data_IF_945727000077
#
_entry.id   IF_945727000077
#
_cell.length_a   1.000
_cell.length_b   1.000
_cell.length_c   1.000
_cell.angle_alpha   90.00
_cell.angle_beta   90.00
_cell.angle_gamma   90.00
#
_symmetry.space_group_name_H-M   'P 1'
#
loop_
_entity.id
_entity.type
_entity.pdbx_description
1 polymer ?
#
# COMPACT_ATOMS: atom_id res chain seq x y z
N UNK A 1 -1.38 6.72 13.97
CA UNK A 1 0.49 6.03 14.29
C UNK A 1 0.26 5.02 15.35
N UNK A 2 -0.41 3.55 15.02
CA UNK A 2 -0.40 2.43 15.67
C UNK A 2 1.43 1.95 14.61
N UNK A 3 1.40 0.62 15.26
CA UNK A 3 2.74 0.06 14.72
C UNK A 3 1.99 -1.26 15.11
N UNK A 4 1.67 -2.24 13.91
CA UNK A 4 1.56 -3.28 13.82
C UNK A 4 2.56 -4.29 13.20
N UNK A 5 2.78 -5.35 13.80
CA UNK A 5 3.84 -6.44 13.20
C UNK A 5 3.35 -7.78 13.21
N UNK A 6 3.62 -7.99 12.21
CA UNK A 6 3.04 -9.90 12.30
C UNK A 6 3.90 -10.77 12.92
N UNK A 7 4.44 -12.22 11.91
CA UNK A 7 4.77 -12.99 12.64
C UNK A 7 5.38 -13.75 11.38
N UNK A 8 6.42 -14.96 11.61
CA UNK A 8 6.73 -15.74 10.77
C UNK A 8 5.63 -16.49 9.86
N UNK A 9 4.58 -16.32 9.87
CA UNK A 9 3.17 -16.96 9.20
C UNK A 9 2.77 -15.85 8.41
N UNK A 10 1.41 -16.75 8.25
CA UNK A 10 0.73 -15.65 7.04
C UNK A 10 -0.34 -15.01 8.13
N UNK A 11 -0.03 -13.97 8.49
CA UNK A 11 -0.99 -12.72 9.33
C UNK A 11 -2.23 -11.89 8.18
N UNK A 12 -2.66 -11.40 9.04
CA UNK A 12 -3.90 -10.08 8.59
C UNK A 12 -3.74 -8.88 9.47
N UNK A 13 -2.64 -7.63 8.69
CA UNK A 13 -2.66 -6.59 9.75
C UNK A 13 -3.38 -5.94 9.02
N UNK A 14 -4.23 -5.13 9.87
CA UNK A 14 -4.93 -4.11 9.88
C UNK A 14 -4.83 -2.90 10.88
N UNK A 15 -4.19 -1.99 10.11
CA UNK A 15 -4.10 -0.22 10.54
C UNK A 15 -4.93 0.47 10.54
N UNK A 16 -5.05 1.80 10.29
CA UNK A 16 -6.39 2.65 10.89
C UNK A 16 -6.36 3.73 9.96
N UNK A 17 -7.20 4.42 10.14
CA UNK A 17 -6.97 5.71 8.92
C UNK A 17 -6.01 7.12 9.34
N UNK A 18 -5.56 6.91 9.92
CA UNK A 18 -3.90 7.75 10.93
C UNK A 18 -2.74 6.77 10.28
N UNK A 19 -1.31 7.96 10.00
CA UNK A 19 -0.25 7.26 9.62
C UNK A 19 0.62 6.31 10.06
N UNK A 20 0.41 5.14 9.58
CA UNK A 20 1.24 3.88 11.18
C UNK A 20 2.03 3.32 10.11
N UNK A 21 2.75 1.91 11.12
CA UNK A 21 3.70 1.21 10.32
C UNK A 21 3.37 -0.31 10.19
N UNK A 22 3.27 -0.60 9.39
CA UNK A 22 2.86 -2.16 9.06
C UNK A 22 4.24 -3.15 9.31
N UNK A 23 4.56 -4.18 9.48
CA UNK A 23 5.35 -4.90 9.17
C UNK A 23 4.82 -6.34 9.54
N UNK A 24 4.95 -7.12 8.34
CA UNK A 24 4.91 -8.43 7.39
C UNK A 24 5.17 -9.38 8.45
N UNK A 25 6.73 -9.07 8.33
CA UNK A 25 8.07 -10.11 8.70
C UNK A 25 8.31 -11.47 7.56
N UNK A 26 7.40 -12.54 7.75
CA UNK A 26 7.56 -13.62 7.00
C UNK A 26 6.48 -14.38 7.30
N UNK A 27 5.99 -15.15 5.35
CA UNK A 27 4.76 -15.77 5.43
C UNK A 27 4.09 -14.65 4.20
N UNK A 28 3.13 -15.48 3.95
CA UNK A 28 2.34 -14.31 3.02
C UNK A 28 1.31 -13.78 3.65
N UNK A 29 1.30 -12.35 3.61
CA UNK A 29 0.65 -11.44 3.97
C UNK A 29 -0.55 -10.63 3.49
N UNK A 30 -1.08 -10.18 4.50
CA UNK A 30 -2.19 -9.40 3.89
C UNK A 30 -2.71 -8.46 4.88
N UNK A 31 -2.09 -6.86 4.44
CA UNK A 31 -1.71 -5.82 4.94
C UNK A 31 -2.91 -4.61 4.40
N UNK A 32 -3.83 -4.35 5.41
CA UNK A 32 -4.71 -3.38 4.97
C UNK A 32 -4.55 -1.96 5.86
N UNK A 33 -3.58 -1.15 5.09
CA UNK A 33 -3.27 0.18 5.46
C UNK A 33 -4.37 1.15 6.12
N UNK A 34 -5.02 0.83 5.00
CA UNK A 34 -6.31 2.23 5.59
C UNK A 34 -5.93 3.42 4.59
N UNK A 35 -6.14 4.71 5.33
CA UNK A 35 -6.78 5.98 4.63
C UNK A 35 -5.31 6.99 4.83
N UNK A 36 -4.34 6.46 6.19
CA UNK A 36 -3.49 6.62 6.54
C UNK A 36 -1.98 7.25 5.47
N UNK A 37 -1.14 8.24 5.90
CA UNK A 37 -0.05 8.09 5.05
C UNK A 37 1.08 6.79 5.96
N UNK A 38 0.95 5.76 5.13
CA UNK A 38 1.69 4.58 6.02
C UNK A 38 2.93 4.06 5.49
N UNK A 39 3.70 3.84 6.61
CA UNK A 39 4.99 2.74 5.88
C UNK A 39 5.00 1.26 6.21
N UNK A 40 4.88 0.62 5.37
CA UNK A 40 4.67 -0.82 5.08
C UNK A 40 5.48 -1.77 4.24
N UNK A 41 6.13 -3.03 4.85
CA UNK A 41 7.33 -3.71 4.68
C UNK A 41 6.01 -4.98 4.71
N UNK A 42 6.30 -5.51 3.40
CA UNK A 42 5.59 -6.95 3.74
C UNK A 42 6.41 -7.89 4.21
N UNK A 43 7.44 -8.17 3.88
CA UNK A 43 8.68 -8.91 4.27
C UNK A 43 8.68 -10.04 3.75
N UNK A 44 8.83 -11.48 3.41
CA UNK A 44 9.51 -12.62 3.34
C UNK A 44 8.30 -13.14 2.38
N UNK A 45 7.59 -13.34 1.38
CA UNK A 45 6.87 -14.14 0.92
C UNK A 45 6.19 -13.60 -0.11
N UNK A 46 5.19 -14.04 -0.10
CA UNK A 46 3.59 -13.45 -1.36
C UNK A 46 2.95 -12.90 -0.40
N UNK A 47 2.88 -11.26 -0.40
CA UNK A 47 2.47 -10.18 0.46
C UNK A 47 1.51 -9.33 -0.06
N UNK A 48 0.56 -9.00 0.23
CA UNK A 48 -0.62 -8.24 -0.64
C UNK A 48 -0.67 -7.52 0.26
N UNK A 49 -1.11 -5.83 -0.14
CA UNK A 49 -1.37 -4.60 0.65
C UNK A 49 -2.73 -3.99 -0.32
N UNK A 50 -3.45 -3.41 0.68
CA UNK A 50 -5.08 -2.52 0.32
C UNK A 50 -4.54 -1.05 1.01
N UNK A 51 -4.87 -0.24 -0.10
CA UNK A 51 -4.35 1.27 0.45
C UNK A 51 -6.31 1.90 -0.33
N UNK A 52 -6.31 2.80 0.29
CA UNK A 52 -7.69 3.53 0.31
C UNK A 52 -7.30 4.77 0.68
N UNK A 53 -7.25 5.42 -0.32
CA UNK A 53 -7.39 7.06 -0.67
C UNK A 53 -8.44 7.53 -1.33
N UNK A 54 -9.48 7.04 -1.34
CA UNK A 54 -10.48 7.84 -1.68
C UNK A 54 -10.86 9.11 -1.35
N UNK A 55 -10.65 9.12 -0.11
CA UNK A 55 -11.35 10.54 0.71
C UNK A 55 -9.93 11.48 0.27
N UNK A 56 -9.41 11.32 -0.63
CA UNK A 56 -8.07 12.17 -1.19
C UNK A 56 -8.51 13.22 -2.21
N UNK A 57 -8.17 14.75 -2.25
CA UNK A 57 -8.84 15.71 -3.12
C UNK A 57 -7.68 16.23 -3.96
N UNK A 58 -6.46 16.17 -3.71
CA UNK A 58 -5.36 16.57 -4.37
C UNK A 58 -4.33 15.19 -4.83
N UNK A 59 -3.65 15.40 -5.96
CA UNK A 59 -2.91 14.63 -7.48
C UNK A 59 -2.38 13.68 -6.67
N UNK A 60 -2.43 12.30 -6.38
CA UNK A 60 -1.13 11.17 -6.38
C UNK A 60 -0.41 10.57 -7.31
N UNK A 61 0.36 10.61 -7.08
CA UNK A 61 1.59 10.13 -8.20
C UNK A 61 2.07 8.58 -7.39
N UNK A 62 1.79 7.64 -7.94
CA UNK A 62 2.08 6.40 -7.36
C UNK A 62 3.05 5.49 -8.60
N UNK A 63 3.97 5.19 -8.75
CA UNK A 63 5.02 4.41 -9.68
C UNK A 63 5.47 3.01 -8.82
N UNK A 64 5.56 2.48 -9.54
CA UNK A 64 5.82 0.80 -9.10
C UNK A 64 7.29 0.45 -9.86
N UNK A 65 8.47 0.02 -9.31
CA UNK A 65 9.49 -0.50 -10.62
C UNK A 65 9.65 -2.19 -10.43
N UNK A 66 9.11 -2.77 -9.80
CA UNK A 66 9.71 -3.78 -10.24
C UNK A 66 8.84 -4.87 -8.59
N UNK A 67 8.73 -5.79 -8.24
CA UNK A 67 7.31 -5.92 -7.53
C UNK A 67 7.37 -6.21 -5.99
N UNK A 68 8.32 -5.28 -5.43
CA UNK A 68 8.79 -5.22 -4.15
C UNK A 68 9.01 -3.50 -3.71
N UNK A 69 9.10 -2.64 -4.79
CA UNK A 69 9.21 -1.26 -4.17
C UNK A 69 8.21 0.03 -4.83
N UNK A 70 7.09 0.06 -3.70
CA UNK A 70 6.10 1.20 -3.96
C UNK A 70 7.00 2.09 -3.42
N UNK A 71 7.58 3.03 -4.74
CA UNK A 71 8.07 4.72 -4.18
C UNK A 71 7.13 5.69 -4.58
N UNK A 72 6.53 6.43 -3.14
CA UNK A 72 6.28 8.00 -4.18
C UNK A 72 4.66 8.08 -3.11
N UNK A 73 4.37 8.08 -2.05
CA UNK A 73 3.32 8.36 -1.78
C UNK A 73 3.57 9.60 -0.82
N UNK A 74 3.97 11.01 -0.96
CA UNK A 74 4.07 11.84 -0.21
C UNK A 74 4.82 11.90 1.25
N UNK A 75 5.60 10.98 1.55
CA UNK A 75 6.10 10.34 2.80
C UNK A 75 6.03 9.07 2.90
N UNK A 76 4.70 8.12 2.62
CA UNK A 76 4.78 6.60 2.38
C UNK A 76 5.36 5.92 2.03
N UNK A 77 5.62 4.68 2.24
CA UNK A 77 6.56 3.37 1.34
C UNK A 77 6.07 2.36 1.51
N UNK A 78 5.58 1.49 0.59
CA UNK A 78 5.51 0.15 0.79
C UNK A 78 7.02 -0.72 -0.20
N UNK A 79 7.13 -1.76 0.72
CA UNK A 79 8.07 -2.32 0.12
C UNK A 79 7.77 -3.96 0.72
N UNK A 80 8.05 -4.78 -0.27
CA UNK A 80 8.22 -5.88 -0.05
C UNK A 80 6.62 -7.27 -0.38
N UNK A 81 6.12 -6.11 -1.25
CA UNK A 81 5.01 -6.29 -1.03
C UNK A 81 4.17 -6.73 -2.87
N UNK A 82 3.91 -7.89 -3.40
CA UNK A 82 3.86 -8.21 -5.20
C UNK A 82 2.48 -8.00 -5.34
N UNK A 83 1.62 -7.80 -4.34
CA UNK A 83 0.39 -7.18 -5.26
C UNK A 83 -0.51 -6.14 -4.48
N UNK A 84 -0.36 -5.24 -5.14
CA UNK A 84 -1.02 -3.88 -4.49
C UNK A 84 -2.28 -3.40 -4.89
N UNK A 85 -3.27 -3.26 -3.95
CA UNK A 85 -4.70 -2.89 -4.05
C UNK A 85 -4.45 -1.42 -4.10
N UNK A 86 -4.68 -0.11 -5.14
CA UNK A 86 -4.42 1.03 -4.62
C UNK A 86 -5.87 2.08 -4.85
N UNK A 87 -6.77 2.05 -3.88
CA UNK A 87 -7.79 3.38 -4.52
C UNK A 87 -7.22 4.70 -4.24
N UNK A 88 -7.29 5.21 -5.04
CA UNK A 88 -6.69 6.87 -5.44
C UNK A 88 -8.49 7.60 -5.19
N UNK A 89 -8.44 9.24 -5.35
CA UNK A 89 -9.58 10.42 -4.71
C UNK A 89 -10.09 10.85 -5.55
N UNK A 90 -10.21 12.28 -5.67
CA UNK A 90 -10.68 13.20 -6.62
C UNK A 90 -9.77 13.81 -7.59
N UNK A 91 -8.53 13.40 -7.11
CA UNK A 91 -7.08 14.15 -7.71
C UNK A 91 -6.64 13.81 -9.27
N UNK A 92 -6.14 14.57 -9.89
CA UNK A 92 -6.16 14.17 -10.95
C UNK A 92 -4.34 13.11 -10.97
N UNK A 93 -4.56 11.89 -10.57
CA UNK A 93 -4.21 10.71 -10.34
C UNK A 93 -2.98 9.95 -11.54
N UNK A 94 -2.01 9.96 -10.92
CA UNK A 94 -0.91 9.12 -11.93
C UNK A 94 -0.24 8.40 -11.59
N UNK A 95 -1.03 6.93 -11.83
CA UNK A 95 -0.89 5.63 -11.14
C UNK A 95 -0.08 4.86 -12.26
N UNK A 96 1.15 4.81 -12.05
CA UNK A 96 1.55 3.32 -12.66
C UNK A 96 1.61 1.69 -12.21
N UNK A 97 1.13 0.57 -12.28
CA UNK A 97 1.69 -0.72 -11.86
C UNK A 97 2.70 -0.91 -12.11
N UNK A 98 2.99 -2.10 -11.69
CA UNK A 98 4.71 -2.97 -11.74
C UNK A 98 4.35 -3.79 -12.42
N UNK A 99 5.32 -5.15 -11.92
CA UNK A 99 4.66 -6.22 -12.93
C UNK A 99 4.41 -7.46 -11.08
N UNK A 100 3.21 -8.13 -11.43
CA UNK A 100 2.60 -8.26 -10.39
C UNK A 100 0.89 -8.19 -10.73
N UNK A 101 0.20 -8.73 -9.10
CA UNK A 101 -1.52 -8.49 -9.71
C UNK A 101 -1.60 -7.61 -8.98
N UNK A 102 -1.88 -6.23 -9.65
CA UNK A 102 -1.77 -4.52 -9.15
C UNK A 102 -3.28 -4.32 -9.33
N UNK A 103 -3.84 -3.79 -8.94
CA UNK A 103 -4.93 -3.25 -8.66
C UNK A 103 -5.35 -1.62 -8.52
N UNK A 104 -5.26 -0.78 -9.29
CA UNK A 104 -5.22 0.62 -9.44
C UNK A 104 -6.40 1.47 -10.00
N UNK A 105 -6.59 1.76 -8.82
CA UNK A 105 -8.08 2.97 -8.86
C UNK A 105 -7.99 4.83 -9.03
N UNK A 106 -7.83 4.88 -10.34
CA UNK A 106 -7.78 6.82 -10.05
C UNK A 106 -9.14 7.15 -9.60
N UNK A 107 -10.07 6.42 -9.25
CA UNK A 107 -11.05 7.18 -9.18
C UNK A 107 -11.49 8.69 -10.17
N UNK A 108 -12.40 9.64 -9.66
CA UNK A 108 -13.10 10.60 -10.49
C UNK A 108 -11.92 11.54 -10.64
N UNK A 109 -10.67 11.87 -11.42
CA UNK A 109 -9.90 12.44 -12.04
C UNK A 109 -8.67 12.24 -13.21
N UNK A 110 -9.36 12.98 -14.25
CA UNK A 110 -8.97 12.86 -15.61
C UNK A 110 -7.59 13.56 -15.79
#
# INVERSE_FOLDING_TARGET
>A
MATVTGTAGADLLVGSDGADTLLGLGGDDTLLAGAGLDSIDGGAGTDRVVIDRSAATGAITLFMLAPALVSTLAGAGVTGVEALFFTAGSGNDGLVGGAGEDSLAGAAGD
#
